data_IF_289988592859
#
_entry.id   IF_289988592859
#
_cell.length_a   1.000
_cell.length_b   1.000
_cell.length_c   1.000
_cell.angle_alpha   90.00
_cell.angle_beta   90.00
_cell.angle_gamma   90.00
#
_symmetry.space_group_name_H-M   'P 1'
#
loop_
_entity.id
_entity.type
_entity.pdbx_description
1 polymer ?
#
# COMPACT_ATOMS: atom_id res chain seq x y z
N UNK A 1 -50.19 17.57 3.40
CA UNK A 1 -49.66 16.65 2.61
C UNK A 1 -48.40 16.33 2.60
N UNK A 2 -47.73 18.04 2.11
CA UNK A 2 -46.06 17.52 1.98
C UNK A 2 -44.98 17.76 2.68
N UNK A 3 -45.33 17.73 4.51
CA UNK A 3 -44.52 17.24 4.92
C UNK A 3 -44.39 15.56 5.13
N UNK A 4 -45.92 14.69 5.14
CA UNK A 4 -45.99 13.09 4.94
C UNK A 4 -44.77 12.83 3.93
N UNK A 5 -44.95 12.96 2.57
CA UNK A 5 -44.19 12.62 1.64
C UNK A 5 -42.50 13.20 1.69
N UNK A 6 -42.14 13.84 2.27
CA UNK A 6 -40.69 14.04 2.73
C UNK A 6 -40.28 13.14 4.18
N UNK A 7 -40.84 12.88 5.18
CA UNK A 7 -40.51 11.68 5.90
C UNK A 7 -40.34 10.50 5.51
N UNK A 8 -41.46 9.97 4.25
CA UNK A 8 -41.35 8.88 3.79
C UNK A 8 -40.09 8.36 2.70
N UNK A 9 -39.92 9.94 1.99
CA UNK A 9 -38.94 9.44 1.26
C UNK A 9 -37.32 9.34 1.87
N UNK A 10 -37.21 10.45 3.46
CA UNK A 10 -35.90 9.70 4.53
C UNK A 10 -36.14 8.59 4.93
N UNK A 11 -36.85 7.76 5.05
CA UNK A 11 -36.90 6.79 5.45
C UNK A 11 -36.74 5.35 5.02
N UNK A 12 -36.96 5.56 3.48
CA UNK A 12 -36.90 4.86 2.55
C UNK A 12 -35.07 5.01 2.51
N UNK A 13 -33.96 5.96 2.34
CA UNK A 13 -33.13 6.24 2.48
C UNK A 13 -31.87 5.41 3.82
N UNK A 14 -32.72 4.98 4.57
CA UNK A 14 -32.18 4.78 5.89
C UNK A 14 -32.51 3.26 5.88
N UNK A 15 -32.17 2.23 4.74
CA UNK A 15 -32.34 0.72 4.69
C UNK A 15 -30.95 0.59 4.90
N UNK A 16 -30.57 -0.29 6.09
CA UNK A 16 -29.30 -0.45 6.16
C UNK A 16 -28.54 -1.15 4.87
N UNK A 17 -27.91 -0.81 4.36
CA UNK A 17 -27.18 -1.63 3.43
C UNK A 17 -26.78 -3.17 3.68
N UNK A 18 -28.16 -4.20 3.56
CA UNK A 18 -27.24 -5.83 3.61
C UNK A 18 -26.18 -6.00 3.38
N UNK A 19 -25.27 -5.78 4.15
CA UNK A 19 -24.11 -6.46 3.72
C UNK A 19 -24.41 -7.81 3.21
N UNK A 20 -24.06 -8.10 2.17
CA UNK A 20 -24.18 -9.03 1.23
C UNK A 20 -23.69 -9.80 2.22
N UNK A 21 -24.38 -11.11 2.18
CA UNK A 21 -23.91 -12.71 2.89
C UNK A 21 -22.96 -12.68 2.13
N UNK A 22 -22.07 -13.14 2.55
CA UNK A 22 -20.81 -13.71 1.92
C UNK A 22 -21.52 -15.13 0.97
N UNK A 23 -21.64 -14.91 -0.13
CA UNK A 23 -22.08 -16.01 -1.15
C UNK A 23 -20.65 -16.91 -0.97
N UNK A 24 -20.95 -18.13 -0.33
CA UNK A 24 -20.07 -19.24 -0.70
C UNK A 24 -19.67 -19.33 -2.10
N UNK A 25 -18.05 -18.71 -2.10
CA UNK A 25 -17.99 -18.45 -3.88
C UNK A 25 -17.79 -20.25 -3.75
N UNK A 26 -18.16 -20.52 -4.98
CA UNK A 26 -18.43 -22.05 -5.29
C UNK A 26 -17.52 -23.08 -5.40
N UNK A 27 -16.43 -22.56 -4.63
CA UNK A 27 -14.77 -22.74 -4.62
C UNK A 27 -14.91 -23.91 -3.17
N UNK A 28 -14.75 -25.56 -3.42
CA UNK A 28 -15.40 -25.83 -2.04
C UNK A 28 -13.92 -25.84 -0.99
N UNK A 29 -12.86 -25.36 -1.49
CA UNK A 29 -12.02 -25.26 -0.25
C UNK A 29 -12.26 -24.03 0.64
N UNK A 30 -11.88 -23.87 1.37
CA UNK A 30 -11.94 -22.91 2.65
C UNK A 30 -10.47 -22.57 3.13
N UNK A 31 -9.93 -21.18 2.49
CA UNK A 31 -8.35 -21.73 2.73
C UNK A 31 -8.08 -20.96 4.67
N UNK A 32 -7.06 -21.64 4.83
CA UNK A 32 -6.39 -21.18 6.36
C UNK A 32 -6.10 -19.85 6.80
N UNK A 33 -6.28 -19.24 7.68
CA UNK A 33 -5.61 -18.28 7.77
C UNK A 33 -4.25 -18.27 7.96
N UNK A 34 -3.18 -17.63 7.68
CA UNK A 34 -1.98 -17.88 7.52
C UNK A 34 -1.49 -17.32 9.20
N UNK A 35 -2.58 -16.75 10.01
CA UNK A 35 -1.89 -16.75 11.59
C UNK A 35 -1.94 -17.75 11.79
N UNK A 36 -2.80 -18.65 11.59
CA UNK A 36 -3.45 -20.01 12.64
C UNK A 36 -2.30 -21.16 11.96
N UNK A 37 -1.24 -21.19 11.24
CA UNK A 37 -0.34 -21.80 10.63
C UNK A 37 0.94 -21.63 10.66
N UNK A 38 1.53 -22.64 11.74
CA UNK A 38 3.19 -22.76 12.54
C UNK A 38 4.02 -23.83 11.85
N UNK A 39 5.21 -23.03 11.52
CA UNK A 39 5.86 -23.77 10.65
C UNK A 39 7.02 -24.02 11.69
N UNK A 40 6.98 -25.52 12.07
CA UNK A 40 7.20 -26.26 12.82
C UNK A 40 8.77 -26.71 12.39
N UNK A 41 8.72 -27.04 10.97
CA UNK A 41 10.22 -27.83 10.49
C UNK A 41 11.47 -26.95 10.11
N UNK A 42 12.82 -28.08 9.99
CA UNK A 42 13.76 -27.01 10.08
C UNK A 42 14.08 -26.48 8.85
N UNK A 43 13.46 -26.69 7.52
CA UNK A 43 13.57 -26.34 6.10
C UNK A 43 13.05 -24.59 6.57
N UNK A 44 11.73 -24.72 6.41
CA UNK A 44 10.89 -23.63 6.38
C UNK A 44 11.13 -22.51 7.08
N UNK A 45 11.46 -23.05 8.74
CA UNK A 45 11.73 -22.50 10.02
C UNK A 45 12.81 -21.52 9.82
N UNK A 46 14.12 -22.10 9.05
CA UNK A 46 15.35 -21.23 8.99
C UNK A 46 15.22 -20.38 7.76
N UNK A 47 14.16 -20.35 6.76
CA UNK A 47 13.86 -19.62 5.49
C UNK A 47 12.93 -18.12 6.21
N UNK A 48 11.95 -18.38 6.80
CA UNK A 48 11.16 -17.73 7.44
C UNK A 48 12.16 -16.61 8.85
N UNK A 49 13.15 -17.48 9.29
CA UNK A 49 13.90 -16.61 10.07
C UNK A 49 14.92 -16.08 9.67
N UNK A 50 15.65 -16.18 8.39
CA UNK A 50 16.17 -15.71 6.95
C UNK A 50 15.13 -14.47 7.02
N UNK A 51 14.32 -14.24 6.47
CA UNK A 51 13.33 -13.36 5.95
C UNK A 51 13.41 -12.26 6.77
N UNK A 52 12.72 -12.53 7.87
CA UNK A 52 12.60 -11.24 8.93
C UNK A 52 14.05 -10.86 9.57
N UNK A 53 15.08 -11.41 9.93
CA UNK A 53 16.83 -11.14 10.13
C UNK A 53 17.27 -10.66 9.26
N UNK A 54 17.23 -10.88 7.96
CA UNK A 54 17.90 -10.40 7.15
C UNK A 54 17.41 -9.76 5.86
N UNK A 55 16.30 -10.61 5.11
CA UNK A 55 16.07 -10.07 4.15
C UNK A 55 14.93 -8.86 3.78
N UNK A 56 14.44 -8.99 4.69
CA UNK A 56 13.37 -7.44 5.33
C UNK A 56 14.10 -6.22 5.54
N UNK A 57 14.79 -6.44 6.58
CA UNK A 57 15.83 -5.61 7.03
C UNK A 57 16.79 -5.06 5.52
N UNK A 58 17.41 -5.83 4.82
CA UNK A 58 18.09 -5.33 3.68
C UNK A 58 17.02 -4.78 2.75
N UNK A 59 16.09 -5.39 2.32
CA UNK A 59 15.49 -4.26 1.33
C UNK A 59 14.70 -2.78 1.92
N UNK A 60 14.43 -2.88 2.80
CA UNK A 60 13.93 -1.40 3.19
C UNK A 60 15.67 -0.67 2.96
N UNK A 61 16.55 -0.88 3.61
CA UNK A 61 18.12 -0.28 3.52
C UNK A 61 18.39 0.05 1.88
N UNK A 62 18.11 -0.91 1.04
CA UNK A 62 18.12 -0.20 -0.36
C UNK A 62 16.98 0.13 -0.74
N UNK A 63 15.70 0.37 -0.43
CA UNK A 63 14.54 1.05 -0.79
C UNK A 63 15.15 2.88 -0.37
N UNK A 64 15.92 3.20 0.84
CA UNK A 64 16.53 4.39 0.74
C UNK A 64 17.92 4.56 -0.08
N UNK A 65 18.91 3.04 0.41
CA UNK A 65 20.02 3.86 -0.79
C UNK A 65 19.76 4.37 -2.06
N UNK A 66 18.72 3.57 -2.74
CA UNK A 66 18.38 3.57 -4.11
C UNK A 66 17.02 5.16 -4.09
N UNK A 67 16.90 5.46 -3.06
CA UNK A 67 16.36 6.84 -3.75
C UNK A 67 14.94 6.96 -3.55
N UNK A 68 14.59 5.41 -3.44
CA UNK A 68 12.77 5.19 -3.29
C UNK A 68 12.17 6.11 -2.18
N UNK A 69 12.66 5.95 -0.74
CA UNK A 69 11.96 7.04 -0.18
C UNK A 69 11.98 8.62 -0.50
N UNK A 70 13.00 9.14 -1.18
CA UNK A 70 13.57 10.18 -1.65
C UNK A 70 12.59 11.02 -2.83
N UNK A 71 11.67 9.88 -3.47
CA UNK A 71 10.79 9.71 -4.31
C UNK A 71 9.55 10.47 -3.44
N UNK A 72 9.01 9.72 -2.61
CA UNK A 72 8.28 10.33 -2.09
C UNK A 72 8.09 11.46 -1.01
N UNK A 73 9.13 11.30 -1.32
CA UNK A 73 9.63 13.18 -0.33
C UNK A 73 9.63 14.53 -1.32
N UNK A 74 9.98 13.86 -2.29
CA UNK A 74 9.88 14.76 -3.24
C UNK A 74 8.16 15.00 -4.43
N UNK A 75 7.29 14.12 -4.02
CA UNK A 75 6.50 13.92 -4.33
C UNK A 75 5.51 14.45 -3.31
N UNK A 76 5.34 14.67 -2.17
CA UNK A 76 5.21 15.45 -1.01
C UNK A 76 5.42 16.65 -1.25
N UNK A 77 6.43 17.57 -1.90
CA UNK A 77 6.59 19.08 -2.40
C UNK A 77 7.02 18.95 -3.90
N UNK A 78 6.04 18.94 -4.69
CA UNK A 78 6.28 18.86 -5.86
C UNK A 78 7.02 20.09 -6.47
N UNK A 79 8.38 19.99 -7.42
CA UNK A 79 9.07 21.03 -8.19
C UNK A 79 8.82 20.71 -9.64
N UNK A 80 8.92 22.03 -10.57
CA UNK A 80 9.21 21.60 -11.88
C UNK A 80 10.65 21.30 -12.04
N UNK A 81 11.71 21.74 -11.22
CA UNK A 81 12.93 21.55 -10.95
C UNK A 81 13.63 20.33 -11.16
N UNK A 82 12.62 18.98 -10.74
CA UNK A 82 13.20 17.71 -9.99
C UNK A 82 13.06 17.15 -11.28
N UNK A 83 14.05 16.02 -11.92
CA UNK A 83 13.83 15.36 -12.80
C UNK A 83 13.43 13.62 -12.48
N UNK A 84 12.51 13.79 -13.16
CA UNK A 84 11.95 12.32 -13.21
C UNK A 84 12.54 11.24 -14.01
N UNK A 85 13.34 10.49 -13.19
CA UNK A 85 14.37 9.39 -13.74
C UNK A 85 13.86 7.87 -12.62
N UNK A 86 15.06 7.18 -13.30
CA UNK A 86 14.37 5.51 -12.65
C UNK A 86 13.42 4.82 -13.55
N UNK A 87 13.00 4.12 -12.94
CA UNK A 87 11.84 3.54 -13.19
C UNK A 87 10.49 3.61 -12.71
N UNK A 88 9.23 3.85 -13.31
CA UNK A 88 7.96 4.52 -13.43
C UNK A 88 7.55 3.94 -12.27
N UNK A 89 7.78 2.63 -12.47
CA UNK A 89 7.37 1.70 -10.79
C UNK A 89 7.68 1.76 -9.36
N UNK A 90 9.30 2.24 -8.99
CA UNK A 90 10.14 2.06 -8.43
C UNK A 90 9.18 2.61 -6.30
N UNK A 91 8.08 3.05 -6.74
CA UNK A 91 6.98 2.92 -5.61
C UNK A 91 6.72 1.30 -4.92
N UNK A 92 6.55 0.42 -6.16
CA UNK A 92 6.12 -0.79 -6.09
C UNK A 92 7.25 -1.70 -4.72
N UNK A 93 8.99 -1.00 -5.08
CA UNK A 93 9.51 -1.54 -4.00
C UNK A 93 9.43 -1.29 -2.59
N UNK A 94 8.59 -0.32 -2.47
CA UNK A 94 8.25 0.53 -1.04
C UNK A 94 6.88 -0.23 -0.55
N UNK A 95 6.14 -0.36 -1.41
CA UNK A 95 4.95 -0.96 -0.97
C UNK A 95 4.81 -2.46 -0.81
N UNK A 96 5.66 -3.41 -1.69
CA UNK A 96 5.81 -5.18 -1.51
C UNK A 96 6.75 -5.23 -0.14
N UNK A 97 7.95 -4.29 0.06
CA UNK A 97 8.82 -4.51 1.67
C UNK A 97 7.71 -4.29 2.48
N UNK A 98 6.91 -3.33 2.90
CA UNK A 98 6.12 -3.27 3.76
C UNK A 98 5.46 -4.28 3.78
N UNK A 99 4.31 -4.79 3.03
CA UNK A 99 3.35 -5.59 2.37
C UNK A 99 4.47 -7.01 3.34
N UNK A 100 5.25 -7.04 2.88
CA UNK A 100 6.42 -8.72 3.68
C UNK A 100 6.85 -8.34 4.88
N UNK A 101 7.07 -7.15 5.23
CA UNK A 101 7.15 -7.26 7.03
C UNK A 101 6.26 -7.11 7.55
N UNK A 102 4.75 -6.70 7.31
CA UNK A 102 3.87 -7.02 7.80
C UNK A 102 3.66 -8.11 8.08
N UNK A 103 3.75 -8.96 6.84
CA UNK A 103 3.23 -10.39 7.05
C UNK A 103 4.24 -11.30 8.13
N UNK A 104 5.28 -10.79 8.30
CA UNK A 104 6.69 -11.30 9.39
C UNK A 104 6.21 -10.87 10.30
N UNK A 105 5.05 -9.88 10.79
CA UNK A 105 4.62 -9.32 11.92
C UNK A 105 3.65 -9.93 12.18
N UNK A 106 2.84 -10.64 12.11
CA UNK A 106 1.98 -11.01 12.27
C UNK A 106 1.94 -12.18 12.87
N UNK A 107 3.40 -13.22 12.52
CA UNK A 107 3.65 -14.31 12.83
C UNK A 107 4.87 -13.97 14.19
N UNK A 108 5.75 -12.95 14.19
CA UNK A 108 6.66 -12.60 14.70
C UNK A 108 6.64 -10.95 15.11
N UNK A 109 6.63 -10.74 16.64
CA UNK A 109 6.25 -9.57 17.24
C UNK A 109 7.17 -8.74 16.88
N UNK A 110 7.78 -7.90 16.28
CA UNK A 110 9.21 -7.31 16.56
C UNK A 110 9.02 -5.13 16.78
N UNK A 111 8.56 -4.61 17.92
CA UNK A 111 8.39 -3.22 18.37
C UNK A 111 9.41 -2.52 17.32
N UNK A 112 10.28 -2.61 17.37
CA UNK A 112 11.12 -1.99 16.32
C UNK A 112 10.85 -2.11 14.85
N UNK A 113 10.22 -3.09 14.22
CA UNK A 113 10.31 -3.13 12.89
C UNK A 113 8.44 -2.63 12.67
N UNK A 114 7.99 -2.43 13.92
CA UNK A 114 6.27 -1.63 13.51
C UNK A 114 6.74 -0.18 13.44
N UNK A 115 7.62 0.24 14.34
CA UNK A 115 8.26 2.13 14.79
C UNK A 115 8.88 2.37 13.31
N UNK A 116 9.76 1.03 12.45
CA UNK A 116 9.88 1.76 11.18
C UNK A 116 9.26 1.73 10.74
N UNK A 117 7.80 0.82 10.03
CA UNK A 117 7.13 0.56 8.67
C UNK A 117 6.51 2.26 9.31
N UNK A 118 6.63 2.21 10.49
CA UNK A 118 5.11 3.61 11.13
C UNK A 118 6.49 4.75 9.96
N UNK A 119 7.64 4.94 10.47
CA UNK A 119 8.03 5.95 9.71
C UNK A 119 7.89 5.97 8.28
N UNK A 120 8.31 4.65 7.45
CA UNK A 120 8.07 4.89 5.98
C UNK A 120 6.70 5.23 5.49
N UNK A 121 5.38 5.09 6.50
CA UNK A 121 4.39 4.95 6.01
C UNK A 121 4.22 6.51 6.06
N UNK A 122 5.10 7.33 7.33
CA UNK A 122 4.52 8.96 7.26
C UNK A 122 5.18 9.16 6.18
N UNK A 123 6.23 8.85 5.56
CA UNK A 123 6.80 9.52 4.25
C UNK A 123 5.75 9.19 3.23
N UNK A 124 5.30 8.06 2.87
CA UNK A 124 4.32 7.73 1.76
C UNK A 124 3.28 8.69 1.73
N UNK A 125 2.29 8.79 3.29
CA UNK A 125 1.33 9.34 3.29
C UNK A 125 1.10 10.58 3.37
N UNK A 126 2.54 11.62 3.22
CA UNK A 126 2.53 12.54 2.60
C UNK A 126 3.05 13.09 1.48
N UNK A 127 3.20 11.99 0.37
CA UNK A 127 3.23 12.20 -1.11
C UNK A 127 1.75 11.93 -1.62
N UNK A 128 0.73 11.08 -0.78
CA UNK A 128 -0.47 11.34 -1.50
C UNK A 128 -1.04 12.39 -1.52
N UNK A 129 -1.96 12.99 -2.64
CA UNK A 129 -2.94 13.71 -3.24
C UNK A 129 -4.19 13.86 -2.40
N UNK A 130 -4.68 14.94 -2.45
CA UNK A 130 -5.81 14.99 -1.41
C UNK A 130 -7.27 14.07 -1.68
N UNK A 131 -6.92 13.66 -3.13
CA UNK A 131 -8.25 12.70 -4.15
C UNK A 131 -7.72 11.63 -3.67
N UNK A 132 -6.52 11.07 -3.16
CA UNK A 132 -5.86 9.97 -2.78
C UNK A 132 -4.96 8.90 -3.96
N UNK A 133 -4.60 10.23 -5.08
CA UNK A 133 -3.92 9.86 -5.83
C UNK A 133 -2.25 9.61 -5.51
N UNK A 134 -1.49 8.56 -5.37
CA UNK A 134 -0.28 8.35 -4.96
C UNK A 134 0.45 7.32 -6.12
N UNK A 135 1.35 8.36 -7.00
CA UNK A 135 2.36 7.90 -7.83
C UNK A 135 3.54 8.85 -7.91
N UNK A 136 4.54 8.25 -7.54
CA UNK A 136 5.69 9.44 -7.54
C UNK A 136 5.94 10.06 -8.70
N UNK A 137 6.34 8.91 -9.68
CA UNK A 137 6.83 9.41 -10.92
C UNK A 137 6.28 10.37 -11.66
N UNK A 138 4.69 11.08 -11.06
CA UNK A 138 3.88 12.13 -11.77
C UNK A 138 3.70 12.82 -10.61
N UNK A 139 4.04 12.60 -9.86
CA UNK A 139 3.55 13.79 -8.30
C UNK A 139 4.67 14.47 -8.46
N UNK A 140 5.32 14.06 -8.33
CA UNK A 140 7.00 15.03 -7.97
C UNK A 140 7.52 16.08 -9.38
N UNK A 141 6.99 16.34 -10.21
CA UNK A 141 7.33 16.70 -11.30
C UNK A 141 5.89 16.76 -12.44
N UNK A 142 4.53 17.42 -11.62
CA UNK A 142 3.58 17.09 -13.06
C UNK A 142 3.34 17.59 -14.32
N UNK A 143 4.68 18.78 -14.63
CA UNK A 143 4.42 19.48 -15.74
C UNK A 143 5.30 18.60 -16.94
N UNK A 144 6.58 17.73 -15.95
CA UNK A 144 7.07 16.80 -16.72
C UNK A 144 7.69 15.54 -16.37
N UNK A 145 6.11 14.65 -15.99
CA UNK A 145 6.21 13.28 -15.42
C UNK A 145 7.04 12.90 -16.07
N UNK A 146 7.34 11.08 -15.87
CA UNK A 146 8.10 10.37 -16.00
C UNK A 146 7.32 10.05 -17.07
N UNK A 147 8.55 9.83 -18.52
CA UNK A 147 7.91 9.26 -19.69
C UNK A 147 6.62 8.41 -20.24
N UNK A 148 6.72 7.07 -19.38
CA UNK A 148 5.67 6.56 -19.09
C UNK A 148 4.66 6.80 -18.38
N UNK A 149 4.54 7.66 -17.57
CA UNK A 149 3.50 7.79 -17.40
C UNK A 149 2.14 8.18 -17.85
N UNK A 150 2.38 8.88 -19.44
CA UNK A 150 1.44 9.54 -20.31
C UNK A 150 0.84 10.76 -19.80
N UNK A 151 -0.03 11.45 -20.97
CA UNK A 151 -0.35 12.53 -20.79
C UNK A 151 -1.12 13.18 -19.55
N UNK A 152 -2.01 12.21 -19.33
CA UNK A 152 -3.21 12.04 -18.24
C UNK A 152 -3.33 10.91 -17.33
N UNK A 153 -3.11 11.16 -15.91
CA UNK A 153 -3.49 10.46 -14.97
C UNK A 153 -3.98 9.48 -15.72
N UNK A 154 -4.21 8.03 -15.10
CA UNK A 154 -4.67 6.46 -15.41
C UNK A 154 -5.06 6.03 -17.04
N UNK A 155 -3.06 6.72 -17.73
CA UNK A 155 -3.11 7.05 -18.95
C UNK A 155 -2.10 5.85 -19.56
N UNK A 156 -1.19 5.13 -18.82
CA UNK A 156 -0.02 4.60 -19.12
C UNK A 156 0.24 3.37 -17.99
N UNK A 157 1.29 3.42 -17.37
CA UNK A 157 2.01 2.86 -16.89
C UNK A 157 1.23 3.05 -15.15
N UNK A 158 0.60 3.49 -14.85
CA UNK A 158 -0.19 4.47 -13.58
C UNK A 158 -1.10 3.09 -12.78
#
# INVERSE_FOLDING_TARGET
MKKLVIATIMAAVMMPANAQKKGGHGYPITPVEFTKVKVTDSFWGQRLKASREVTIPLAFSKCEETGRYTNFEKAANPSESYKVGGLSFDDTDVYKTIEGASYSLQTYSDKRLVQYIDSVLDIVAKAQEPDGYLYTSRTMNPKHPHEWAGDKRWSKEE
#
